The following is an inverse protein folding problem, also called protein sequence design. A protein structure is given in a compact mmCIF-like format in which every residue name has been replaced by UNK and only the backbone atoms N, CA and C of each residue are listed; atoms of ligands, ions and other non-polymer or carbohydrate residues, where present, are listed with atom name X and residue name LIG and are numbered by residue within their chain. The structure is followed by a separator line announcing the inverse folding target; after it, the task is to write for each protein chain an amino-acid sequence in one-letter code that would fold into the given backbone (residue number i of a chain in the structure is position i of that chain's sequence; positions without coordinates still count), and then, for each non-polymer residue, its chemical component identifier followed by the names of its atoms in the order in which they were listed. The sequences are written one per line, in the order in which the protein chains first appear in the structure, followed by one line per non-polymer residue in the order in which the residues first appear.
data_IF_251944033268
#
_entry.id   IF_251944033268
#
_cell.length_a   1.000
_cell.length_b   1.000
_cell.length_c   1.000
_cell.angle_alpha   90.00
_cell.angle_beta   90.00
_cell.angle_gamma   90.00
#
_symmetry.space_group_name_H-M   'P 1'
#
loop_
_entity.id
_entity.type
_entity.pdbx_description
1 polymer ?
#
# COMPACT_ATOMS: atom_id res chain seq x y z
N UNK A 1 16.19 -27.87 17.51
CA UNK A 1 16.27 -26.81 17.97
C UNK A 1 16.41 -26.17 16.11
N UNK A 2 15.50 -25.84 15.63
CA UNK A 2 15.53 -25.76 13.83
C UNK A 2 15.78 -24.48 14.22
N UNK A 3 16.91 -23.83 13.41
CA UNK A 3 18.14 -22.28 13.61
C UNK A 3 16.91 -21.96 12.40
N UNK A 4 15.82 -21.22 13.15
CA UNK A 4 14.80 -20.11 12.26
C UNK A 4 16.35 -19.38 11.38
N UNK A 5 16.09 -19.21 9.92
CA UNK A 5 17.12 -18.69 8.98
C UNK A 5 16.52 -17.11 9.51
N UNK A 6 17.65 -16.27 9.97
CA UNK A 6 17.55 -14.82 10.73
C UNK A 6 17.00 -13.97 9.51
N UNK A 7 17.19 -13.91 8.20
CA UNK A 7 17.16 -13.64 6.48
C UNK A 7 15.42 -13.68 6.45
N UNK A 8 14.81 -14.83 6.55
CA UNK A 8 13.44 -15.09 6.32
C UNK A 8 12.49 -14.29 7.25
N UNK A 9 13.04 -14.26 8.87
CA UNK A 9 11.93 -13.30 9.63
C UNK A 9 12.23 -11.78 9.37
N UNK A 10 13.34 -11.34 9.22
CA UNK A 10 13.66 -9.82 8.93
C UNK A 10 12.50 -9.96 7.90
N UNK A 11 12.82 -10.40 6.12
CA UNK A 11 11.64 -10.37 5.28
C UNK A 11 10.54 -10.19 5.53
N UNK A 12 9.54 -11.68 6.60
CA UNK A 12 8.57 -11.40 7.10
C UNK A 12 8.17 -10.16 7.50
N UNK A 13 8.58 -9.62 8.68
CA UNK A 13 8.48 -8.78 9.82
C UNK A 13 8.42 -7.61 8.20
N UNK A 14 9.65 -6.76 6.96
CA UNK A 14 9.50 -6.07 6.52
C UNK A 14 8.44 -6.41 5.67
N UNK A 15 7.54 -7.30 5.11
CA UNK A 15 6.41 -7.45 4.26
C UNK A 15 5.26 -7.11 5.00
N UNK A 16 5.26 -7.40 6.24
CA UNK A 16 3.97 -6.91 7.73
C UNK A 16 4.07 -5.81 7.60
N UNK A 17 4.79 -4.91 7.86
CA UNK A 17 5.06 -3.80 8.26
C UNK A 17 4.11 -2.67 6.88
N UNK A 18 4.91 -2.76 5.86
CA UNK A 18 4.52 -2.66 4.25
C UNK A 18 2.74 -3.01 4.32
N UNK A 19 2.52 -3.98 4.73
CA UNK A 19 0.72 -4.32 5.06
C UNK A 19 0.21 -3.55 5.62
N UNK A 20 0.88 -3.21 7.25
CA UNK A 20 -0.23 -2.27 8.17
C UNK A 20 -0.40 -0.57 7.55
N UNK A 21 0.72 -0.57 6.71
CA UNK A 21 1.23 0.89 6.27
C UNK A 21 -0.09 0.99 5.02
N UNK A 22 -0.36 -0.23 4.14
CA UNK A 22 -1.07 0.17 3.08
C UNK A 22 -2.42 -0.26 3.67
N UNK A 23 -2.93 -0.74 4.60
CA UNK A 23 -4.12 -0.64 5.65
C UNK A 23 -4.14 0.80 5.54
N UNK A 24 -3.46 1.00 6.46
CA UNK A 24 -3.64 2.41 6.93
C UNK A 24 -3.75 3.72 6.03
N UNK A 25 -3.07 3.88 4.98
CA UNK A 25 -3.03 4.66 3.95
C UNK A 25 -5.06 4.10 3.55
N UNK A 26 -5.23 3.09 2.86
CA UNK A 26 -6.52 2.62 2.49
C UNK A 26 -7.63 3.21 3.59
N UNK A 27 -7.56 2.63 4.93
CA UNK A 27 -8.66 3.16 6.27
C UNK A 27 -8.42 4.73 5.76
N UNK A 28 -7.48 6.11 5.35
CA UNK A 28 -7.59 7.16 5.59
C UNK A 28 -8.08 8.03 4.19
N UNK A 29 -8.09 6.90 3.36
CA UNK A 29 -8.71 7.14 1.77
C UNK A 29 -10.26 7.29 2.10
N UNK A 30 -10.55 6.28 2.88
CA UNK A 30 -12.08 5.43 2.87
C UNK A 30 -12.53 6.70 3.97
N UNK A 31 -12.27 7.00 5.07
CA UNK A 31 -12.24 7.86 6.50
C UNK A 31 -12.66 9.58 5.99
N UNK A 32 -12.12 9.82 4.70
CA UNK A 32 -11.59 11.49 4.08
C UNK A 32 -12.47 11.63 2.77
N UNK A 33 -13.39 10.67 2.96
CA UNK A 33 -14.38 10.57 1.72
C UNK A 33 -13.57 10.79 0.19
N UNK A 34 -12.52 10.36 0.11
CA UNK A 34 -11.64 10.51 -0.91
C UNK A 34 -12.55 9.92 -2.27
N UNK A 35 -12.35 11.03 -2.98
CA UNK A 35 -13.30 10.99 -4.63
C UNK A 35 -12.31 10.59 -5.64
N UNK A 36 -11.99 9.42 -6.76
CA UNK A 36 -11.32 9.39 -7.57
C UNK A 36 -10.33 7.90 -7.34
N UNK A 37 -9.13 8.10 -8.10
CA UNK A 37 -8.85 6.75 -7.94
C UNK A 37 -7.54 6.51 -7.53
N UNK A 38 -6.85 5.44 -7.40
CA UNK A 38 -5.31 5.06 -7.41
C UNK A 38 -4.89 4.13 -8.28
N UNK A 39 -3.95 4.47 -9.22
CA UNK A 39 -3.26 3.57 -10.07
C UNK A 39 -2.02 2.99 -9.86
N UNK A 40 -2.24 1.81 -9.60
CA UNK A 40 -0.76 1.06 -9.61
C UNK A 40 -0.26 0.45 -10.68
N UNK A 41 0.83 0.95 -11.37
CA UNK A 41 1.53 0.20 -12.07
C UNK A 41 2.69 -0.61 -11.53
N UNK A 42 2.61 -2.07 -12.59
CA UNK A 42 3.31 -3.12 -12.31
C UNK A 42 4.37 -3.09 -13.25
N UNK A 43 6.08 -3.34 -12.76
CA UNK A 43 7.39 -3.29 -13.99
C UNK A 43 8.40 -4.55 -12.77
N UNK A 44 8.36 -5.59 -13.97
CA UNK A 44 9.23 -6.91 -13.96
C UNK A 44 8.37 -7.68 -12.79
N UNK A 45 7.28 -7.43 -12.38
CA UNK A 45 6.63 -8.65 -10.92
C UNK A 45 6.79 -7.64 -9.67
N UNK A 46 7.05 -6.31 -10.00
CA UNK A 46 7.26 -5.61 -9.45
C UNK A 46 5.82 -4.40 -9.07
N UNK A 47 5.80 -3.82 -7.44
CA UNK A 47 4.83 -2.83 -8.28
C UNK A 47 6.10 -1.54 -8.73
N UNK A 48 6.29 -0.71 -9.41
CA UNK A 48 6.92 0.47 -9.95
C UNK A 48 6.28 1.57 -9.78
N UNK A 49 4.91 2.19 -10.07
CA UNK A 49 4.61 3.44 -10.09
C UNK A 49 3.59 3.52 -9.31
N UNK A 50 2.91 3.72 -8.22
CA UNK A 50 1.99 4.48 -7.57
C UNK A 50 1.11 6.13 -8.08
N UNK A 51 0.17 6.03 -8.80
CA UNK A 51 -0.16 7.32 -8.86
C UNK A 51 -1.64 7.79 -8.00
N UNK A 52 -1.88 8.76 -7.46
CA UNK A 52 -3.18 8.90 -7.17
C UNK A 52 -4.13 10.06 -8.18
N UNK A 53 -5.58 10.02 -8.19
CA UNK A 53 -6.26 11.14 -8.89
C UNK A 53 -7.00 11.27 -8.05
N UNK A 54 -7.21 12.74 -7.75
CA UNK A 54 -8.26 13.22 -7.60
C UNK A 54 -9.22 14.20 -7.81
N UNK A 55 -11.01 13.71 -8.06
CA UNK A 55 -11.95 14.33 -8.42
C UNK A 55 -12.55 15.52 -7.57
N UNK A 56 -11.89 16.24 -8.38
CA UNK A 56 -12.95 17.67 -7.14
C UNK A 56 -14.43 17.55 -7.87
N UNK A 57 -15.26 17.29 -6.57
CA UNK A 57 -16.65 17.89 -6.90
C UNK A 57 -16.68 18.66 -6.58
N UNK A 58 -16.86 20.26 -8.13
CA UNK A 58 -17.11 21.46 -7.68
C UNK A 58 -18.57 21.10 -7.20
N UNK A 59 -18.77 21.45 -6.20
CA UNK A 59 -20.31 22.06 -5.54
C UNK A 59 -21.18 22.59 -6.26
N UNK A 60 -22.67 22.42 -6.40
CA UNK A 60 -23.21 22.61 -7.18
C UNK A 60 -24.18 24.36 -6.57
#
# INVERSE_FOLDING_TARGET
MEKLNLPLVLIKERQLEKLHLLTEVLTRLITEEFTGHIKVNFSQGGIGRIEKFEEILKGK
#
